data_IF_743907956243
#
_entry.id   IF_743907956243
#
_cell.length_a   1.000
_cell.length_b   1.000
_cell.length_c   1.000
_cell.angle_alpha   90.00
_cell.angle_beta   90.00
_cell.angle_gamma   90.00
#
_symmetry.space_group_name_H-M   'P 1'
#
loop_
_entity.id
_entity.type
_entity.pdbx_description
1 polymer ?
#
# COMPACT_ATOMS: atom_id res chain seq x y z
N UNK A 1 -25.93 33.48 6.04
CA UNK A 1 -25.66 34.18 7.14
C UNK A 1 -27.38 33.76 8.05
N UNK A 2 -27.45 33.45 8.94
CA UNK A 2 -28.85 33.15 9.89
C UNK A 2 -28.74 33.82 11.35
N UNK A 3 -30.23 33.95 11.69
CA UNK A 3 -30.70 34.79 13.15
C UNK A 3 -31.23 33.61 13.39
N UNK A 4 -30.61 32.97 14.93
CA UNK A 4 -31.69 32.20 15.22
C UNK A 4 -32.48 32.42 17.15
N UNK A 5 -34.04 32.65 17.33
CA UNK A 5 -34.37 33.19 18.38
C UNK A 5 -35.39 32.47 18.23
N UNK A 6 -35.80 32.50 20.03
CA UNK A 6 -36.98 31.81 20.70
C UNK A 6 -38.11 32.43 20.91
N UNK A 7 -39.23 32.64 20.77
CA UNK A 7 -40.53 33.61 21.27
C UNK A 7 -41.68 32.24 21.93
N UNK A 8 -42.52 32.96 22.85
CA UNK A 8 -43.13 32.21 23.56
C UNK A 8 -44.30 32.51 22.65
N UNK A 9 -44.55 33.85 21.48
CA UNK A 9 -45.61 33.53 20.61
C UNK A 9 -44.82 34.18 19.24
N UNK A 10 -45.08 33.35 18.10
CA UNK A 10 -44.12 33.38 16.98
C UNK A 10 -44.99 34.59 16.09
N UNK A 11 -46.48 34.82 16.41
CA UNK A 11 -47.52 35.54 15.32
C UNK A 11 -46.98 37.44 15.60
N UNK A 12 -46.54 37.48 16.99
CA UNK A 12 -46.07 38.83 17.11
C UNK A 12 -44.27 39.23 16.46
N UNK A 13 -43.33 38.03 17.41
CA UNK A 13 -41.99 38.21 16.61
C UNK A 13 -41.83 38.10 15.64
N UNK A 14 -42.40 37.15 14.63
CA UNK A 14 -42.04 36.92 13.59
C UNK A 14 -41.95 38.82 12.02
N UNK A 15 -43.05 39.28 12.80
CA UNK A 15 -42.97 40.41 11.54
C UNK A 15 -42.27 42.05 12.24
N UNK A 16 -41.64 41.45 13.59
CA UNK A 16 -40.44 42.40 13.88
C UNK A 16 -39.29 42.15 13.08
N UNK A 17 -39.03 41.08 12.47
CA UNK A 17 -37.89 40.70 11.52
C UNK A 17 -38.00 40.83 10.08
N UNK A 18 -39.36 41.13 9.77
CA UNK A 18 -39.35 41.83 8.06
C UNK A 18 -38.30 42.78 7.95
N UNK A 19 -37.58 42.72 6.72
CA UNK A 19 -37.14 43.63 6.44
C UNK A 19 -37.46 45.04 6.16
N UNK A 20 -38.86 45.01 6.30
CA UNK A 20 -39.46 46.44 6.22
C UNK A 20 -39.55 47.19 7.16
N UNK A 21 -39.46 46.12 8.30
CA UNK A 21 -39.98 46.97 9.54
C UNK A 21 -38.76 47.22 10.32
N UNK A 22 -37.39 46.22 10.48
CA UNK A 22 -36.60 45.99 10.49
C UNK A 22 -35.50 47.40 9.98
N UNK A 23 -35.65 48.02 8.93
CA UNK A 23 -35.32 49.19 8.05
C UNK A 23 -35.69 50.61 8.66
N UNK A 24 -37.11 50.65 8.83
CA UNK A 24 -37.85 51.78 8.69
C UNK A 24 -39.16 52.26 9.52
N UNK A 25 -39.77 51.34 10.25
CA UNK A 25 -40.32 51.53 11.59
C UNK A 25 -40.55 53.02 12.26
N UNK A 26 -41.31 53.74 12.83
CA UNK A 26 -41.16 55.04 13.61
C UNK A 26 -40.65 54.39 15.09
N UNK A 27 -40.69 52.70 15.42
CA UNK A 27 -40.06 52.38 16.60
C UNK A 27 -38.79 52.57 15.57
N UNK A 28 -37.75 53.62 15.60
CA UNK A 28 -36.54 53.73 15.67
C UNK A 28 -35.86 52.72 15.83
N UNK A 29 -34.61 52.63 15.52
CA UNK A 29 -33.35 52.16 16.01
C UNK A 29 -33.08 51.77 17.38
N UNK A 30 -33.86 51.05 18.35
CA UNK A 30 -33.38 50.70 19.30
C UNK A 30 -32.54 49.63 19.29
N UNK A 31 -31.29 50.03 19.16
CA UNK A 31 -30.13 48.61 19.48
C UNK A 31 -30.59 47.72 20.31
N UNK A 32 -31.58 48.17 21.73
CA UNK A 32 -31.83 46.72 22.34
C UNK A 32 -32.67 46.26 21.88
N UNK A 33 -33.86 46.55 20.73
CA UNK A 33 -35.01 45.51 20.60
C UNK A 33 -34.70 44.40 19.49
N UNK A 34 -33.65 44.90 18.80
CA UNK A 34 -33.47 43.63 17.72
C UNK A 34 -32.00 43.10 17.29
N UNK A 35 -31.61 41.92 16.82
CA UNK A 35 -29.86 41.44 17.29
C UNK A 35 -29.44 42.93 15.84
N UNK A 36 -27.87 43.44 16.33
CA UNK A 36 -27.26 44.54 15.98
C UNK A 36 -27.00 43.81 14.59
N UNK A 37 -25.98 42.96 14.76
CA UNK A 37 -25.17 42.36 13.41
C UNK A 37 -26.38 42.20 12.24
N UNK A 38 -27.78 41.80 12.71
CA UNK A 38 -28.63 41.39 11.35
C UNK A 38 -29.08 42.77 10.66
N UNK A 39 -29.12 43.82 12.17
CA UNK A 39 -29.48 45.56 11.25
C UNK A 39 -28.34 45.77 10.36
N UNK A 40 -27.36 45.48 10.84
CA UNK A 40 -26.13 46.03 10.04
C UNK A 40 -26.03 44.97 8.79
N UNK A 41 -26.13 43.91 8.50
CA UNK A 41 -26.40 43.29 7.67
C UNK A 41 -27.08 43.34 6.35
N UNK A 42 -28.24 43.97 6.90
CA UNK A 42 -29.80 44.40 6.20
C UNK A 42 -28.89 45.92 5.67
N UNK A 43 -28.33 46.42 6.46
CA UNK A 43 -27.98 48.03 5.98
C UNK A 43 -26.82 47.89 4.82
N UNK A 44 -25.65 47.27 4.99
CA UNK A 44 -24.88 46.57 4.03
C UNK A 44 -25.52 46.63 2.75
N UNK A 45 -26.53 44.94 2.52
CA UNK A 45 -26.92 45.02 1.81
C UNK A 45 -27.83 46.03 0.91
N UNK A 46 -28.72 47.06 1.17
CA UNK A 46 -29.24 48.24 1.54
C UNK A 46 -28.50 49.47 0.35
N UNK A 47 -27.64 49.49 0.98
CA UNK A 47 -26.13 50.53 0.74
C UNK A 47 -25.73 50.21 -0.39
N UNK A 48 -25.19 48.70 -0.92
CA UNK A 48 -25.25 48.23 -2.10
C UNK A 48 -26.00 47.98 -3.22
N UNK A 49 -27.65 48.40 -2.85
CA UNK A 49 -28.17 49.36 -4.16
C UNK A 49 -29.23 47.06 -4.45
N UNK A 50 -29.47 46.38 -2.85
CA UNK A 50 -30.30 45.81 -3.09
C UNK A 50 -31.29 45.57 -2.24
N UNK A 51 -32.39 45.27 -2.59
CA UNK A 51 -33.68 45.04 -1.61
C UNK A 51 -33.02 44.07 -0.68
N UNK A 52 -32.77 43.98 0.53
CA UNK A 52 -32.55 42.95 1.19
C UNK A 52 -34.03 41.97 1.84
N UNK A 53 -34.11 40.67 1.83
CA UNK A 53 -35.81 40.03 1.74
C UNK A 53 -35.12 39.04 2.98
N UNK A 54 -36.00 39.05 4.31
CA UNK A 54 -35.65 38.28 5.56
C UNK A 54 -36.91 37.31 5.17
N UNK A 55 -36.26 35.95 5.35
CA UNK A 55 -36.96 34.70 5.28
C UNK A 55 -37.01 33.97 6.75
N UNK A 56 -38.09 34.17 7.24
CA UNK A 56 -38.54 33.57 8.85
C UNK A 56 -38.99 32.18 8.82
N UNK A 57 -38.08 30.94 9.43
CA UNK A 57 -39.08 30.23 9.43
C UNK A 57 -39.02 29.11 10.85
N UNK A 58 -40.07 28.57 11.21
CA UNK A 58 -40.06 27.65 12.89
C UNK A 58 -39.25 26.63 12.40
N UNK A 59 -38.59 26.57 13.06
CA UNK A 59 -37.41 25.41 12.99
C UNK A 59 -38.00 23.85 14.04
N UNK A 60 -38.34 24.36 15.19
CA UNK A 60 -38.38 23.64 16.53
C UNK A 60 -39.88 24.36 17.12
N UNK A 61 -40.78 23.48 17.78
CA UNK A 61 -41.75 24.17 18.61
C UNK A 61 -41.31 23.33 19.81
N UNK A 62 -41.68 24.06 20.86
CA UNK A 62 -41.54 23.57 21.86
C UNK A 62 -42.80 23.06 22.73
N UNK A 63 -43.01 22.07 23.31
CA UNK A 63 -44.43 21.88 24.29
C UNK A 63 -44.36 22.39 25.69
N UNK A 64 -43.22 23.02 26.09
CA UNK A 64 -42.97 23.74 27.61
C UNK A 64 -42.46 24.60 27.35
N UNK A 65 -42.50 25.60 28.07
CA UNK A 65 -42.08 26.81 28.05
C UNK A 65 -40.52 27.03 28.32
N UNK A 66 -40.49 25.79 29.66
CA UNK A 66 -39.39 25.94 30.08
C UNK A 66 -38.00 25.09 29.17
N UNK A 67 -38.61 24.57 28.03
CA UNK A 67 -37.56 23.99 26.93
C UNK A 67 -37.05 25.10 26.14
N UNK A 68 -37.77 25.98 25.79
CA UNK A 68 -37.38 27.09 25.08
C UNK A 68 -36.14 27.73 25.04
N UNK A 69 -35.07 27.55 26.24
CA UNK A 69 -33.87 28.19 26.69
C UNK A 69 -32.76 27.07 25.69
N UNK A 70 -33.43 25.97 26.10
CA UNK A 70 -32.30 24.74 25.61
C UNK A 70 -32.82 24.43 23.75
N UNK A 71 -33.80 24.60 23.58
CA UNK A 71 -34.22 24.32 22.54
C UNK A 71 -33.21 25.41 21.12
N UNK A 72 -33.28 26.55 22.14
CA UNK A 72 -32.90 27.93 21.23
C UNK A 72 -30.75 27.44 21.25
N UNK A 73 -30.92 27.17 22.17
CA UNK A 73 -29.55 26.66 22.14
C UNK A 73 -28.46 26.02 21.37
N UNK A 74 -29.67 24.61 21.22
CA UNK A 74 -29.28 23.92 20.61
C UNK A 74 -29.06 24.13 18.77
N UNK A 75 -30.36 24.79 18.72
CA UNK A 75 -30.46 24.98 17.12
C UNK A 75 -29.41 26.46 16.80
N UNK A 76 -29.18 27.05 18.16
CA UNK A 76 -27.77 27.92 17.77
C UNK A 76 -26.86 27.71 17.27
N UNK A 77 -25.74 26.03 18.03
CA UNK A 77 -25.14 25.29 17.88
C UNK A 77 -25.13 24.36 16.91
N UNK A 78 -26.28 23.76 15.92
CA UNK A 78 -26.41 23.72 15.47
C UNK A 78 -26.54 23.94 13.86
N UNK A 79 -27.06 25.13 13.80
CA UNK A 79 -26.94 25.83 12.66
C UNK A 79 -25.44 26.96 12.72
N UNK A 80 -24.99 26.95 13.35
CA UNK A 80 -23.73 27.70 13.72
C UNK A 80 -23.93 29.21 14.02
N UNK A 81 -24.53 29.47 14.57
CA UNK A 81 -25.40 30.44 14.15
C UNK A 81 -24.90 31.94 15.34
N UNK A 82 -23.58 31.79 15.52
CA UNK A 82 -23.20 32.41 16.86
C UNK A 82 -22.47 33.08 15.66
N UNK A 83 -21.84 34.71 15.67
CA UNK A 83 -21.36 35.40 15.15
C UNK A 83 -19.87 35.23 15.40
N UNK A 84 -19.53 34.60 16.37
CA UNK A 84 -17.99 33.99 16.26
C UNK A 84 -17.75 32.74 15.52
N UNK A 85 -18.75 32.22 14.87
CA UNK A 85 -18.93 31.27 14.16
C UNK A 85 -18.89 31.82 12.59
N UNK A 86 -20.42 31.85 12.14
CA UNK A 86 -20.81 32.10 10.99
C UNK A 86 -22.21 32.74 10.57
N UNK A 87 -22.82 33.23 11.89
CA UNK A 87 -24.04 33.90 12.16
C UNK A 87 -23.98 34.70 12.68
N UNK A 88 -25.32 35.20 13.29
CA UNK A 88 -26.02 36.64 13.45
C UNK A 88 -26.13 36.95 14.87
N UNK A 89 -26.02 35.42 15.75
CA UNK A 89 -26.64 35.74 17.22
C UNK A 89 -25.43 35.96 17.93
N UNK A 90 -25.17 37.42 18.56
CA UNK A 90 -23.91 38.10 19.65
C UNK A 90 -24.22 37.57 21.02
N UNK A 91 -25.46 36.84 21.14
CA UNK A 91 -25.59 36.41 22.44
C UNK A 91 -25.78 34.71 22.75
N UNK A 92 -25.31 34.00 23.99
CA UNK A 92 -25.76 32.88 24.07
C UNK A 92 -27.26 32.61 24.09
N UNK A 93 -27.88 31.38 23.13
CA UNK A 93 -28.51 31.36 23.45
C UNK A 93 -29.50 31.09 24.43
N UNK A 94 -30.73 31.01 25.16
CA UNK A 94 -31.21 31.32 26.09
C UNK A 94 -31.02 31.94 27.25
N UNK A 95 -30.68 33.12 26.90
CA UNK A 95 -29.77 33.82 28.26
C UNK A 95 -31.45 35.18 28.24
N UNK A 96 -32.06 35.64 29.23
CA UNK A 96 -33.40 36.30 29.23
C UNK A 96 -31.56 37.61 29.65
N UNK A 97 -32.11 38.56 29.09
CA UNK A 97 -30.96 39.70 28.85
C UNK A 97 -30.93 40.35 30.54
N UNK A 98 -29.64 40.07 31.21
CA UNK A 98 -29.69 41.01 32.58
C UNK A 98 -29.55 39.88 33.54
N UNK A 99 -29.36 38.90 33.32
CA UNK A 99 -28.90 37.55 34.40
C UNK A 99 -27.36 37.65 34.08
N UNK A 100 -26.57 37.94 34.39
CA UNK A 100 -25.74 37.19 34.10
C UNK A 100 -25.02 35.94 35.06
N UNK A 101 -25.37 35.20 34.92
CA UNK A 101 -25.14 33.65 35.18
C UNK A 101 -23.71 33.18 34.59
N UNK A 102 -23.09 32.73 34.90
CA UNK A 102 -21.84 32.01 34.31
C UNK A 102 -22.50 31.20 33.31
N UNK A 103 -21.71 31.55 31.55
CA UNK A 103 -22.01 30.92 30.82
C UNK A 103 -22.38 29.72 30.72
N UNK A 104 -23.89 29.04 30.64
CA UNK A 104 -24.01 27.34 30.93
C UNK A 104 -23.29 26.76 29.81
N UNK A 105 -22.95 27.82 28.54
CA UNK A 105 -22.24 27.25 27.36
C UNK A 105 -20.80 26.17 28.40
N UNK A 106 -20.21 27.31 28.80
CA UNK A 106 -18.44 27.23 29.40
C UNK A 106 -18.94 26.17 30.49
N UNK A 107 -19.71 26.44 30.89
CA UNK A 107 -20.11 25.25 32.30
C UNK A 107 -20.58 23.97 31.83
N UNK A 108 -21.14 23.41 30.24
CA UNK A 108 -21.56 22.51 29.97
C UNK A 108 -20.75 22.13 28.99
N UNK A 109 -19.54 22.88 28.31
CA UNK A 109 -18.26 22.71 27.65
C UNK A 109 -17.15 22.18 28.69
N UNK A 110 -17.22 22.55 29.92
CA UNK A 110 -16.20 22.14 31.13
C UNK A 110 -16.79 20.83 31.78
N UNK A 111 -18.17 20.42 31.29
CA UNK A 111 -19.11 19.27 32.00
C UNK A 111 -18.15 18.15 31.01
N UNK A 112 -18.79 18.55 29.41
CA UNK A 112 -18.21 17.82 28.18
C UNK A 112 -17.15 17.28 27.92
N UNK A 113 -15.60 18.24 28.42
CA UNK A 113 -14.38 18.06 28.07
C UNK A 113 -14.02 17.63 29.39
N UNK A 114 -14.39 18.39 30.44
CA UNK A 114 -13.38 17.90 31.61
C UNK A 114 -14.42 16.82 32.46
N UNK A 115 -15.65 16.88 32.84
CA UNK A 115 -16.08 15.87 33.69
C UNK A 115 -16.67 14.66 33.43
N UNK A 116 -17.56 14.48 31.91
CA UNK A 116 -17.75 13.00 31.28
C UNK A 116 -16.61 12.07 31.17
N UNK A 117 -16.69 10.88 31.64
CA UNK A 117 -15.65 10.32 31.69
C UNK A 117 -15.51 9.65 30.82
N UNK A 118 -16.17 9.64 29.04
CA UNK A 118 -15.73 9.29 27.96
C UNK A 118 -14.86 10.45 26.80
N UNK A 119 -14.36 11.69 27.58
CA UNK A 119 -13.69 11.98 26.59
C UNK A 119 -12.23 11.82 26.82
N UNK A 120 -11.68 11.32 27.88
CA UNK A 120 -10.28 10.30 27.72
C UNK A 120 -10.21 9.67 27.46
N UNK A 121 -10.94 8.46 27.61
CA UNK A 121 -11.07 6.87 26.88
C UNK A 121 -11.12 6.92 25.46
N UNK A 122 -12.21 8.55 24.79
CA UNK A 122 -12.09 8.51 23.15
C UNK A 122 -10.65 9.14 22.59
N UNK A 123 -10.14 9.91 23.47
CA UNK A 123 -9.07 10.48 23.13
C UNK A 123 -7.74 9.24 23.16
N UNK A 124 -7.58 8.74 23.88
CA UNK A 124 -6.55 7.39 24.31
C UNK A 124 -6.92 6.44 23.00
N UNK A 125 -8.17 6.11 22.66
CA UNK A 125 -8.79 5.11 22.06
C UNK A 125 -8.63 5.36 20.44
N UNK A 126 -8.75 7.03 19.99
CA UNK A 126 -8.18 8.06 19.18
C UNK A 126 -6.85 7.76 18.41
N UNK A 127 -5.79 7.68 19.80
CA UNK A 127 -4.36 7.79 19.43
C UNK A 127 -4.09 6.60 19.59
N UNK A 128 -4.41 5.52 19.94
CA UNK A 128 -3.95 3.88 19.44
C UNK A 128 -4.29 3.40 18.27
N UNK A 129 -5.37 3.96 17.54
CA UNK A 129 -5.80 4.14 16.12
C UNK A 129 -5.05 4.68 15.30
N UNK A 130 -4.20 5.84 15.44
CA UNK A 130 -3.79 6.39 14.69
C UNK A 130 -2.17 5.57 14.95
N UNK A 131 -1.74 5.14 15.85
CA UNK A 131 -0.36 4.26 16.43
C UNK A 131 -0.22 3.09 15.67
N UNK A 132 -1.81 2.23 15.48
CA UNK A 132 -1.97 1.25 14.42
C UNK A 132 -1.99 1.69 12.88
N UNK A 133 -2.42 2.34 12.80
CA UNK A 133 -2.41 3.13 11.17
C UNK A 133 -0.92 3.04 11.01
N UNK A 134 -0.04 3.71 11.95
CA UNK A 134 1.27 4.16 11.50
C UNK A 134 2.30 3.15 11.10
N UNK A 135 1.59 1.98 12.35
CA UNK A 135 2.63 0.79 12.27
C UNK A 135 2.32 -0.49 10.94
N UNK A 136 0.86 -0.48 10.16
CA UNK A 136 0.50 -0.37 9.13
C UNK A 136 1.01 -0.12 7.87
N UNK A 137 1.24 1.18 7.90
CA UNK A 137 1.76 2.11 6.84
C UNK A 137 3.93 1.74 6.93
N UNK A 138 3.91 1.38 7.88
CA UNK A 138 5.42 1.28 7.77
C UNK A 138 5.31 0.21 7.72
N UNK A 139 5.00 -1.25 7.87
CA UNK A 139 4.62 -2.61 7.42
C UNK A 139 4.50 -2.79 6.15
N UNK A 140 3.64 -1.97 5.33
CA UNK A 140 3.12 -1.64 3.73
C UNK A 140 4.69 -1.15 3.20
N UNK A 141 5.14 -0.34 3.73
CA UNK A 141 6.56 -0.01 2.94
C UNK A 141 7.73 -1.02 2.64
N UNK A 142 8.02 -1.95 4.08
CA UNK A 142 8.58 -2.81 4.50
C UNK A 142 8.31 -3.94 3.57
N UNK A 143 7.17 -4.24 3.32
CA UNK A 143 6.68 -5.29 2.02
C UNK A 143 6.95 -4.71 0.53
N UNK A 144 6.43 -3.97 0.29
CA UNK A 144 6.84 -3.14 -0.91
C UNK A 144 8.41 -3.13 -1.25
N UNK A 145 9.22 -2.77 -0.36
CA UNK A 145 10.48 -3.13 -0.54
C UNK A 145 11.38 -4.49 -0.84
N UNK A 146 10.58 -5.18 0.18
CA UNK A 146 10.97 -6.70 0.02
C UNK A 146 10.39 -7.33 -1.16
N UNK A 147 9.09 -6.87 -2.70
CA UNK A 147 8.76 -6.93 -3.25
C UNK A 147 9.90 -6.83 -4.08
N UNK A 148 10.31 -5.04 -4.07
CA UNK A 148 11.03 -5.02 -5.45
C UNK A 148 12.86 -6.03 -4.70
N UNK A 149 12.79 -6.10 -3.64
CA UNK A 149 14.02 -7.35 -3.85
C UNK A 149 14.24 -8.70 -4.27
N UNK A 150 12.41 -9.18 -3.97
CA UNK A 150 12.55 -10.05 -5.06
C UNK A 150 12.12 -9.80 -6.19
N UNK A 151 11.71 -9.02 -6.79
CA UNK A 151 11.91 -8.58 -8.28
C UNK A 151 13.07 -8.59 -8.99
N UNK A 152 14.34 -8.18 -8.19
CA UNK A 152 15.45 -8.23 -8.60
C UNK A 152 16.35 -9.44 -8.57
N UNK A 153 15.63 -9.60 -7.41
CA UNK A 153 16.38 -11.29 -7.06
C UNK A 153 16.42 -12.44 -8.65
N UNK A 154 14.64 -12.40 -8.61
CA UNK A 154 14.38 -13.20 -10.19
C UNK A 154 15.37 -12.37 -11.31
N UNK A 155 14.99 -11.26 -11.43
CA UNK A 155 15.81 -10.95 -12.61
C UNK A 155 16.86 -11.67 -13.04
N UNK A 156 18.54 -11.46 -11.73
CA UNK A 156 19.58 -12.34 -11.04
C UNK A 156 19.70 -13.83 -11.55
N UNK A 157 18.34 -14.56 -11.02
CA UNK A 157 17.96 -15.66 -11.39
C UNK A 157 18.13 -15.64 -12.82
N UNK A 158 16.88 -15.45 -13.41
CA UNK A 158 16.90 -15.96 -15.17
C UNK A 158 18.22 -15.27 -15.93
N UNK A 159 18.86 -14.16 -15.48
CA UNK A 159 20.75 -13.82 -16.31
C UNK A 159 21.55 -15.11 -15.85
N UNK A 160 21.37 -15.60 -14.75
CA UNK A 160 22.09 -16.63 -14.48
C UNK A 160 21.92 -17.75 -14.95
N UNK A 161 20.54 -18.11 -15.00
CA UNK A 161 19.92 -19.51 -16.05
C UNK A 161 20.06 -19.12 -17.57
N UNK A 162 20.18 -18.46 -18.01
CA UNK A 162 20.69 -18.22 -19.32
C UNK A 162 22.14 -18.02 -19.59
N UNK A 163 22.85 -17.93 -18.73
CA UNK A 163 24.41 -17.93 -18.58
C UNK A 163 25.28 -19.55 -18.78
N UNK A 164 24.18 -20.60 -17.80
CA UNK A 164 24.10 -21.51 -17.44
C UNK A 164 23.73 -22.31 -18.43
N UNK A 165 22.75 -21.98 -19.18
CA UNK A 165 22.28 -22.77 -20.57
C UNK A 165 23.16 -22.48 -21.76
N UNK A 166 24.22 -21.18 -21.94
CA UNK A 166 24.75 -21.21 -23.13
C UNK A 166 26.30 -21.81 -22.67
N UNK A 167 26.73 -21.82 -21.44
CA UNK A 167 27.95 -22.76 -20.93
C UNK A 167 27.29 -24.63 -21.22
N UNK A 168 26.65 -24.80 -20.80
CA UNK A 168 25.81 -26.22 -20.96
C UNK A 168 25.95 -26.58 -22.47
N UNK A 169 25.76 -25.79 -23.47
CA UNK A 169 25.38 -25.69 -25.01
C UNK A 169 27.22 -25.48 -25.53
N UNK A 170 28.16 -24.70 -24.72
CA UNK A 170 29.24 -25.28 -25.14
C UNK A 170 30.21 -26.37 -25.00
N UNK A 171 29.99 -26.92 -23.70
CA UNK A 171 30.58 -28.02 -23.22
C UNK A 171 29.93 -28.84 -23.87
N UNK A 172 29.03 -29.28 -24.01
CA UNK A 172 28.56 -30.50 -25.46
C UNK A 172 28.97 -30.09 -26.19
N UNK A 173 28.95 -28.90 -27.10
CA UNK A 173 29.91 -28.65 -28.47
C UNK A 173 31.32 -28.94 -28.50
N UNK A 174 31.79 -29.36 -27.26
CA UNK A 174 33.26 -29.03 -27.51
C UNK A 174 33.94 -30.78 -26.93
N UNK A 175 32.55 -31.07 -25.99
CA UNK A 175 32.41 -32.60 -25.59
C UNK A 175 32.50 -33.77 -26.88
N UNK A 176 31.54 -33.10 -27.99
CA UNK A 176 31.14 -33.90 -29.30
C UNK A 176 32.59 -33.86 -29.98
N UNK A 177 33.38 -32.49 -29.92
CA UNK A 177 34.47 -32.41 -30.83
C UNK A 177 35.63 -32.92 -30.47
N UNK A 178 35.75 -33.18 -29.17
CA UNK A 178 36.89 -33.90 -28.47
C UNK A 178 36.00 -35.23 -28.50
N UNK A 179 35.49 -36.13 -28.16
CA UNK A 179 34.37 -37.62 -28.42
C UNK A 179 35.02 -38.30 -29.90
N UNK A 180 34.86 -36.92 -30.86
CA UNK A 180 34.75 -37.46 -32.36
C UNK A 180 36.69 -37.40 -32.98
N UNK A 181 37.53 -36.27 -32.47
CA UNK A 181 38.48 -36.52 -32.55
C UNK A 181 39.08 -37.28 -31.90
N UNK A 182 38.89 -37.93 -31.01
CA UNK A 182 39.58 -39.50 -30.09
C UNK A 182 38.79 -40.82 -30.94
N UNK A 183 37.52 -40.57 -31.38
CA UNK A 183 37.24 -41.62 -32.46
C UNK A 183 37.59 -41.86 -33.55
N UNK A 184 38.51 -40.80 -34.20
CA UNK A 184 38.99 -40.77 -35.34
C UNK A 184 40.32 -41.11 -35.14
N UNK A 185 40.92 -40.53 -33.97
CA UNK A 185 42.47 -41.55 -33.67
C UNK A 185 42.68 -42.53 -33.21
N UNK A 186 41.31 -43.31 -32.42
CA UNK A 186 41.40 -44.77 -32.16
C UNK A 186 40.92 -45.26 -33.57
N UNK A 187 40.45 -44.97 -34.15
CA UNK A 187 40.47 -45.75 -35.64
C UNK A 187 41.41 -45.58 -36.46
N UNK A 188 41.88 -44.94 -36.95
CA UNK A 188 43.08 -44.51 -37.46
C UNK A 188 44.66 -45.90 -37.09
N UNK A 189 44.23 -45.82 -35.09
CA UNK A 189 44.93 -46.51 -34.76
C UNK A 189 44.91 -48.21 -35.09
N UNK A 190 43.47 -48.51 -35.00
CA UNK A 190 43.18 -49.98 -35.39
C UNK A 190 43.46 -50.01 -36.74
N UNK A 191 43.14 -49.42 -37.75
CA UNK A 191 43.57 -49.54 -38.95
C UNK A 191 44.58 -49.81 -39.46
N UNK A 192 45.86 -49.23 -38.40
CA UNK A 192 47.46 -49.75 -38.65
C UNK A 192 47.67 -50.71 -38.18
N UNK A 193 47.18 -51.20 -37.06
CA UNK A 193 47.17 -52.76 -36.19
C UNK A 193 46.89 -53.58 -37.47
N UNK A 194 45.66 -53.16 -37.77
CA UNK A 194 45.17 -54.54 -38.80
C UNK A 194 45.81 -54.70 -40.07
N UNK A 195 46.57 -53.28 -40.39
CA UNK A 195 47.39 -52.86 -41.57
C UNK A 195 48.64 -54.44 -40.95
N UNK A 196 49.37 -53.66 -40.03
CA UNK A 196 50.78 -54.71 -39.83
C UNK A 196 50.21 -56.36 -39.47
N UNK A 197 48.77 -56.49 -38.71
CA UNK A 197 48.46 -58.17 -38.87
C UNK A 197 48.88 -58.39 -40.10
N UNK A 198 48.27 -58.15 -40.68
CA UNK A 198 48.13 -58.54 -42.19
C UNK A 198 49.06 -59.18 -42.88
N UNK A 199 50.70 -57.79 -42.46
CA UNK A 199 51.79 -57.75 -42.87
C UNK A 199 52.52 -59.25 -41.87
N UNK A 200 52.27 -59.37 -40.47
CA UNK A 200 53.14 -60.47 -39.90
C UNK A 200 52.32 -61.87 -40.46
N UNK A 201 51.09 -61.66 -41.03
CA UNK A 201 50.37 -63.11 -41.72
C UNK A 201 50.91 -63.50 -43.04
N UNK A 202 51.62 -62.71 -43.84
CA UNK A 202 52.27 -62.84 -45.25
C UNK A 202 53.43 -63.27 -44.64
N UNK A 203 53.94 -62.72 -43.75
CA UNK A 203 55.38 -63.12 -43.14
C UNK A 203 55.60 -64.54 -42.94
N UNK A 204 54.79 -64.66 -41.66
CA UNK A 204 54.79 -65.93 -41.09
C UNK A 204 54.35 -67.15 -42.76
N UNK A 205 53.56 -66.87 -43.49
CA UNK A 205 53.26 -67.29 -45.04
C UNK A 205 54.28 -67.73 -45.84
N UNK A 206 55.02 -67.14 -45.76
CA UNK A 206 56.67 -66.55 -46.34
C UNK A 206 57.50 -67.92 -45.60
N UNK A 207 57.57 -67.66 -44.17
CA UNK A 207 58.60 -68.28 -43.50
C UNK A 207 58.30 -69.69 -43.72
N UNK A 208 56.91 -69.89 -43.00
CA UNK A 208 56.65 -71.39 -43.60
C UNK A 208 56.94 -72.16 -45.02
N UNK A 209 56.80 -71.49 -46.33
CA UNK A 209 57.20 -72.03 -47.39
C UNK A 209 58.52 -72.10 -47.79
N UNK A 210 59.32 -71.33 -46.78
CA UNK A 210 61.08 -71.30 -46.77
C UNK A 210 61.12 -72.74 -45.63
N UNK A 211 60.45 -72.84 -44.94
CA UNK A 211 61.15 -73.84 -43.92
C UNK A 211 60.30 -75.42 -44.82
N UNK A 212 59.20 -75.09 -45.40
CA UNK A 212 59.07 -76.57 -45.72
C UNK A 212 59.62 -76.48 -46.91
N UNK A 213 60.94 -75.91 -47.91
CA UNK A 213 61.66 -76.02 -48.94
C UNK A 213 62.94 -76.61 -48.41
N UNK A 214 63.39 -75.98 -46.94
CA UNK A 214 64.31 -76.05 -46.58
C UNK A 214 64.21 -77.64 -45.73
N UNK A 215 62.94 -78.56 -45.47
CA UNK A 215 62.70 -79.83 -44.98
C UNK A 215 62.86 -79.75 -43.42
N UNK A 216 62.83 -78.92 -42.61
CA UNK A 216 63.13 -78.46 -41.16
C UNK A 216 61.74 -78.66 -40.89
N UNK A 217 61.38 -79.75 -40.18
CA UNK A 217 59.98 -80.05 -39.58
C UNK A 217 59.81 -79.31 -38.24
N UNK A 218 58.43 -78.56 -38.06
CA UNK A 218 58.45 -78.07 -37.04
C UNK A 218 58.49 -79.37 -35.41
N UNK A 219 59.56 -79.22 -34.40
CA UNK A 219 59.13 -79.47 -32.70
C UNK A 219 57.93 -78.68 -32.22
N UNK A 220 57.17 -79.29 -32.04
CA UNK A 220 56.11 -78.46 -31.54
C UNK A 220 56.37 -77.77 -30.00
N UNK A 221 56.62 -76.26 -29.41
CA UNK A 221 56.99 -75.63 -29.15
C UNK A 221 55.39 -75.51 -27.72
N UNK A 222 55.88 -76.08 -26.64
CA UNK A 222 54.62 -76.33 -25.14
C UNK A 222 54.53 -74.56 -25.47
N UNK A 223 53.16 -74.57 -25.27
CA UNK A 223 52.37 -73.66 -24.88
C UNK A 223 52.69 -72.85 -23.26
N UNK A 224 52.72 -71.49 -23.58
CA UNK A 224 53.20 -70.84 -22.32
C UNK A 224 51.93 -70.11 -21.67
N UNK A 225 51.58 -70.66 -20.33
CA UNK A 225 50.33 -70.02 -19.83
C UNK A 225 50.68 -68.22 -19.24
N UNK A 226 49.42 -67.94 -19.72
CA UNK A 226 49.29 -66.37 -19.50
C UNK A 226 48.81 -66.75 -18.02
N UNK A 227 49.48 -65.55 -17.35
CA UNK A 227 49.02 -65.01 -15.52
C UNK A 227 47.84 -64.35 -16.20
N UNK A 228 47.16 -64.10 -15.64
CA UNK A 228 46.04 -63.10 -15.27
C UNK A 228 46.54 -62.33 -14.24
N UNK A 229 46.58 -60.77 -14.62
CA UNK A 229 47.15 -59.79 -13.45
C UNK A 229 45.61 -59.27 -13.23
N UNK A 230 44.78 -59.41 -12.26
CA UNK A 230 44.16 -58.26 -11.72
C UNK A 230 45.07 -57.02 -11.45
N UNK A 231 44.16 -55.88 -11.69
CA UNK A 231 44.57 -54.76 -11.01
C UNK A 231 43.25 -53.66 -11.03
N UNK A 232 42.38 -54.42 -9.64
CA UNK A 232 41.51 -53.17 -9.43
C UNK A 232 42.35 -51.95 -8.79
N UNK A 233 41.97 -51.06 -9.58
CA UNK A 233 41.85 -49.88 -9.01
C UNK A 233 40.85 -48.89 -8.63
N UNK A 234 40.45 -49.52 -7.37
CA UNK A 234 39.16 -48.64 -6.69
C UNK A 234 39.70 -46.84 -6.59
N UNK A 235 39.09 -45.87 -6.93
CA UNK A 235 39.21 -44.44 -6.40
C UNK A 235 37.94 -44.22 -5.82
N UNK A 236 38.49 -44.08 -4.45
CA UNK A 236 37.30 -44.16 -3.18
C UNK A 236 37.32 -42.15 -3.42
N UNK A 237 36.72 -40.85 -4.11
CA UNK A 237 36.24 -39.71 -3.89
C UNK A 237 35.28 -39.37 -2.52
N UNK A 238 35.99 -38.88 -1.47
CA UNK A 238 35.44 -38.12 0.01
C UNK A 238 34.92 -36.65 -1.14
#
# INVERSE_FOLDING_TARGET
MQYVGCSGDLGTRVPVYAANNALGGKRTLDPTSINTPLILLLSAIKASGLVPKTVSRVILKTWEPRLLPIAERLVISLARSNYLQDGLNVAEGGGQRGKDGVSTMRHMESEVLCVRPYSNPNTQLSVADLEQRRVFLDNLKAIESARGDIVKLFREYDEHKLTLDRLLKQWETELKKVMKSKTDSLRLQHTAVTAEELQWQRLDDITMRVCLRLGIQDEEVEDVEEVEGEDEGAIIVD
#
